data_IF_313182503348
#
_entry.id   IF_313182503348
#
_cell.length_a   1.000
_cell.length_b   1.000
_cell.length_c   1.000
_cell.angle_alpha   90.00
_cell.angle_beta   90.00
_cell.angle_gamma   90.00
#
_symmetry.space_group_name_H-M   'P 1'
#
loop_
_entity.id
_entity.type
_entity.pdbx_description
1 polymer ?
#
# COMPACT_ATOMS: atom_id res chain seq x y z
N UNK A 1 -18.81 39.45 -93.89
CA UNK A 1 -17.96 40.29 -93.00
C UNK A 1 -18.41 40.37 -91.59
N UNK A 2 -18.04 39.05 -90.58
CA UNK A 2 -18.36 38.77 -89.08
C UNK A 2 -17.43 39.63 -88.20
N UNK A 3 -17.47 40.53 -87.16
CA UNK A 3 -17.05 40.85 -86.25
C UNK A 3 -16.73 39.85 -85.63
N UNK A 4 -14.73 39.58 -85.17
CA UNK A 4 -14.33 38.50 -83.65
C UNK A 4 -14.81 39.34 -82.53
N UNK A 5 -15.70 38.93 -81.63
CA UNK A 5 -15.83 39.79 -80.34
C UNK A 5 -14.91 38.89 -79.39
N UNK A 6 -13.67 40.23 -79.00
CA UNK A 6 -12.69 39.31 -78.24
C UNK A 6 -13.23 39.50 -76.31
N UNK A 7 -13.55 38.34 -76.11
CA UNK A 7 -13.92 37.97 -74.89
C UNK A 7 -12.73 38.17 -73.91
N UNK A 8 -12.53 39.41 -72.97
CA UNK A 8 -11.78 39.45 -71.89
C UNK A 8 -12.06 38.31 -70.91
N UNK A 9 -11.53 36.92 -70.55
CA UNK A 9 -11.50 36.76 -69.10
C UNK A 9 -10.35 37.08 -67.74
N UNK A 10 -11.68 37.65 -66.77
CA UNK A 10 -11.42 38.03 -66.02
C UNK A 10 -10.51 37.26 -64.91
N UNK A 11 -9.17 36.90 -64.64
CA UNK A 11 -8.79 35.76 -63.65
C UNK A 11 -9.35 36.52 -62.42
N UNK A 12 -10.71 36.29 -61.63
CA UNK A 12 -11.01 36.52 -60.03
C UNK A 12 -10.17 35.42 -59.35
N UNK A 13 -9.03 35.81 -58.52
CA UNK A 13 -7.83 35.26 -57.53
C UNK A 13 -8.89 34.93 -56.15
N UNK A 14 -8.87 33.67 -56.26
CA UNK A 14 -9.54 32.45 -54.94
C UNK A 14 -8.46 32.34 -54.12
N UNK A 15 -8.37 33.45 -53.14
CA UNK A 15 -7.98 33.37 -52.24
C UNK A 15 -8.17 31.97 -51.54
N UNK A 16 -7.18 31.25 -51.12
CA UNK A 16 -7.10 30.16 -50.46
C UNK A 16 -7.80 30.06 -49.06
N UNK A 17 -8.78 29.42 -48.52
CA UNK A 17 -9.27 29.27 -47.03
C UNK A 17 -8.30 29.03 -46.30
N UNK A 18 -7.85 30.14 -45.32
CA UNK A 18 -6.96 30.13 -44.14
C UNK A 18 -6.98 28.42 -43.54
N UNK A 19 -5.66 28.04 -43.02
CA UNK A 19 -6.03 26.94 -42.32
C UNK A 19 -6.40 26.46 -41.19
N UNK A 20 -7.16 25.48 -41.65
CA UNK A 20 -8.16 24.75 -40.70
C UNK A 20 -6.81 24.21 -39.65
N UNK A 21 -7.43 25.04 -38.43
CA UNK A 21 -6.42 24.78 -37.13
C UNK A 21 -6.91 22.60 -36.73
N UNK A 22 -5.83 21.88 -36.77
CA UNK A 22 -5.25 20.89 -36.28
C UNK A 22 -6.29 20.63 -35.10
N UNK A 23 -7.47 19.83 -35.22
CA UNK A 23 -8.18 19.22 -34.14
C UNK A 23 -7.25 18.90 -32.61
N UNK A 24 -7.50 19.87 -31.75
CA UNK A 24 -6.56 19.54 -30.80
C UNK A 24 -6.26 18.26 -29.84
N UNK A 25 -5.49 18.06 -29.86
CA UNK A 25 -4.90 16.48 -29.61
C UNK A 25 -5.03 15.99 -28.29
N UNK A 26 -5.75 14.93 -28.76
CA UNK A 26 -6.31 14.04 -27.35
C UNK A 26 -5.90 14.00 -26.34
N UNK A 27 -5.24 14.16 -24.92
CA UNK A 27 -4.58 13.93 -24.13
C UNK A 27 -4.51 12.56 -24.09
N UNK A 28 -2.91 12.29 -24.25
CA UNK A 28 -2.53 11.07 -24.36
C UNK A 28 -2.66 10.25 -22.64
N UNK A 29 -2.90 8.85 -22.69
CA UNK A 29 -3.54 8.06 -21.56
C UNK A 29 -2.46 8.26 -20.61
N UNK A 30 -2.83 8.51 -19.10
CA UNK A 30 -1.89 8.40 -18.00
C UNK A 30 -0.97 7.29 -18.23
N UNK A 31 0.36 7.57 -17.67
CA UNK A 31 1.47 6.13 -17.68
C UNK A 31 0.65 5.42 -16.60
N UNK A 32 1.11 4.39 -16.34
CA UNK A 32 1.09 3.19 -15.16
C UNK A 32 1.36 3.94 -13.90
N UNK A 33 2.15 4.74 -14.27
CA UNK A 33 2.56 5.42 -12.49
C UNK A 33 1.80 6.66 -12.27
N UNK A 34 0.87 6.94 -13.64
CA UNK A 34 0.11 8.27 -13.25
C UNK A 34 -1.27 7.61 -12.67
N UNK A 35 -1.66 6.68 -13.43
CA UNK A 35 -2.85 5.64 -13.47
C UNK A 35 -2.84 5.42 -11.61
N UNK A 36 -1.51 4.59 -11.36
CA UNK A 36 -1.52 4.01 -10.48
C UNK A 36 -1.60 5.31 -8.92
N UNK A 37 -0.98 6.14 -9.07
CA UNK A 37 -1.17 8.10 -8.05
C UNK A 37 -2.28 8.19 -8.20
N UNK A 38 -2.90 8.15 -9.21
CA UNK A 38 -4.48 8.90 -9.53
C UNK A 38 -5.41 7.76 -8.73
N UNK A 39 -5.35 6.78 -9.17
CA UNK A 39 -6.13 5.59 -7.82
C UNK A 39 -5.63 5.52 -6.66
N UNK A 40 -4.57 5.58 -6.36
CA UNK A 40 -3.80 5.89 -4.69
C UNK A 40 -4.67 7.20 -4.42
N UNK A 41 -4.63 8.44 -4.92
CA UNK A 41 -5.44 9.69 -4.50
C UNK A 41 -6.84 9.47 -4.50
N UNK A 42 -7.22 8.20 -5.33
CA UNK A 42 -8.79 8.34 -5.34
C UNK A 42 -9.52 7.64 -4.47
N UNK A 43 -8.45 6.59 -3.52
CA UNK A 43 -8.85 5.93 -2.58
C UNK A 43 -8.58 6.55 -1.73
N UNK A 44 -9.68 7.92 -1.34
CA UNK A 44 -9.72 8.46 0.12
C UNK A 44 -9.66 7.36 1.54
N UNK A 45 -8.81 8.11 2.27
CA UNK A 45 -9.20 7.00 3.62
C UNK A 45 -10.54 7.80 3.92
N UNK A 46 -10.87 6.36 3.34
CA UNK A 46 -12.38 5.74 4.99
C UNK A 46 -11.71 6.38 6.35
N UNK A 47 -11.78 7.48 6.48
CA UNK A 47 -11.57 7.60 7.56
C UNK A 47 -12.68 7.33 8.69
N UNK A 48 -12.93 6.00 8.85
CA UNK A 48 -14.05 5.21 9.62
C UNK A 48 -13.56 6.26 11.01
N UNK A 49 -14.34 7.19 11.37
CA UNK A 49 -14.63 7.87 12.12
C UNK A 49 -14.33 6.70 13.17
N UNK A 50 -13.94 6.68 14.20
CA UNK A 50 -13.93 6.07 15.25
C UNK A 50 -15.06 4.82 15.55
N UNK A 51 -15.10 3.81 15.08
CA UNK A 51 -16.12 3.35 15.02
C UNK A 51 -16.46 2.82 16.69
N UNK A 52 -17.36 3.50 16.76
CA UNK A 52 -18.20 3.52 18.12
C UNK A 52 -17.96 2.06 18.36
N UNK A 53 -17.40 1.39 19.31
CA UNK A 53 -17.40 -0.02 20.18
C UNK A 53 -18.80 -0.29 20.16
N UNK A 54 -18.70 -1.24 19.27
CA UNK A 54 -20.32 -1.93 19.43
C UNK A 54 -20.00 -2.79 20.82
N UNK A 55 -21.19 -2.33 22.14
CA UNK A 55 -20.96 -2.73 23.02
C UNK A 55 -20.03 -2.39 23.97
N UNK A 56 -19.14 -1.37 23.73
CA UNK A 56 -17.93 -0.87 24.67
C UNK A 56 -16.71 -1.63 24.63
N UNK A 57 -16.74 -2.85 24.00
CA UNK A 57 -15.37 -2.89 23.59
C UNK A 57 -14.47 -2.23 22.93
N UNK A 58 -12.87 -1.77 23.23
CA UNK A 58 -11.92 -1.36 22.69
C UNK A 58 -12.07 -1.76 21.19
N UNK A 59 -11.86 -0.86 20.34
CA UNK A 59 -11.64 -1.22 19.16
C UNK A 59 -10.12 -0.81 18.44
N UNK A 60 -9.23 -1.08 18.18
CA UNK A 60 -7.98 -1.36 17.41
C UNK A 60 -8.68 -0.92 15.93
N UNK A 61 -7.47 -0.27 15.23
CA UNK A 61 -7.47 -0.03 13.67
C UNK A 61 -6.25 -0.29 14.05
N UNK A 62 -6.12 -1.38 12.52
CA UNK A 62 -5.14 -1.49 11.67
C UNK A 62 -5.10 -0.64 10.21
N UNK A 63 -3.91 0.03 10.22
CA UNK A 63 -4.04 0.56 8.79
C UNK A 63 -3.05 0.32 7.71
N UNK A 64 -3.24 -0.50 6.66
CA UNK A 64 -2.26 -0.21 5.61
C UNK A 64 -1.60 1.03 4.97
N UNK A 65 -0.68 1.29 5.00
CA UNK A 65 0.09 3.29 4.51
C UNK A 65 0.39 2.69 3.32
N UNK A 66 -0.10 1.99 2.44
CA UNK A 66 -0.14 1.96 0.93
C UNK A 66 -1.24 1.83 0.08
N UNK A 67 -1.59 1.37 0.70
CA UNK A 67 -3.33 1.01 0.15
C UNK A 67 -4.65 2.05 0.56
N UNK A 68 -4.26 2.69 1.42
CA UNK A 68 -5.02 3.52 2.88
C UNK A 68 -6.17 2.87 3.40
N UNK A 69 -6.54 1.79 3.42
CA UNK A 69 -7.16 1.09 3.55
C UNK A 69 -6.81 0.50 5.39
N UNK A 70 -8.26 0.21 6.43
CA UNK A 70 -8.51 0.36 7.49
C UNK A 70 -8.95 -0.78 8.02
N UNK A 71 -8.78 -1.81 8.69
CA UNK A 71 -9.47 -2.36 9.57
C UNK A 71 -9.32 -2.54 11.16
N UNK A 72 -10.59 -2.48 11.47
CA UNK A 72 -11.00 -2.40 12.56
C UNK A 72 -10.96 -3.78 13.35
N UNK A 73 -10.79 -4.07 14.43
CA UNK A 73 -10.28 -4.84 15.33
C UNK A 73 -11.23 -4.88 16.71
N UNK A 74 -11.93 -5.93 16.98
CA UNK A 74 -12.37 -5.76 18.53
C UNK A 74 -11.60 -6.57 19.04
N UNK A 75 -10.89 -6.11 20.25
CA UNK A 75 -9.82 -6.22 21.41
C UNK A 75 -11.04 -7.46 22.51
N UNK A 76 -11.07 -8.69 22.69
CA UNK A 76 -11.98 -9.34 23.61
C UNK A 76 -11.16 -9.47 24.49
N UNK A 77 -11.26 -9.63 25.52
CA UNK A 77 -10.43 -9.89 27.08
C UNK A 77 -10.40 -11.78 27.05
N UNK A 78 -9.28 -11.81 27.59
CA UNK A 78 -9.11 -13.27 27.55
C UNK A 78 -7.90 -13.42 28.44
N UNK A 79 -8.10 -14.41 29.61
CA UNK A 79 -7.41 -15.02 30.51
C UNK A 79 -5.79 -14.85 30.56
N UNK A 80 -5.67 -15.15 29.55
CA UNK A 80 -3.87 -15.08 28.92
C UNK A 80 -3.52 -13.79 28.09
N UNK A 81 -4.14 -12.97 28.44
CA UNK A 81 -4.05 -11.56 27.56
C UNK A 81 -5.04 -11.32 26.42
N UNK A 82 -4.76 -10.21 25.81
CA UNK A 82 -5.37 -10.08 24.17
C UNK A 82 -5.84 -11.32 23.39
N UNK A 83 -7.61 -11.68 23.50
CA UNK A 83 -7.47 -12.56 22.53
C UNK A 83 -7.95 -11.75 21.24
N UNK A 84 -8.05 -12.30 20.62
CA UNK A 84 -8.61 -11.32 18.92
C UNK A 84 -9.83 -12.73 18.67
N UNK A 85 -10.83 -12.22 18.70
CA UNK A 85 -11.55 -12.96 17.92
C UNK A 85 -11.25 -12.42 16.14
N UNK A 86 -10.82 -13.82 15.47
CA UNK A 86 -10.59 -13.19 14.10
C UNK A 86 -10.50 -12.74 13.28
N UNK A 87 -9.43 -12.57 12.48
CA UNK A 87 -9.51 -12.01 10.92
C UNK A 87 -8.15 -12.67 10.53
N UNK A 88 -8.85 -13.86 10.11
CA UNK A 88 -7.01 -14.38 8.82
C UNK A 88 -7.49 -13.74 8.01
N UNK A 89 -8.47 -13.66 7.34
CA UNK A 89 -9.14 -13.82 5.58
C UNK A 89 -9.12 -11.87 5.81
N UNK A 90 -9.94 -11.18 6.33
CA UNK A 90 -9.31 -10.02 6.54
C UNK A 90 -7.91 -8.84 6.72
N UNK A 91 -7.20 -9.88 7.71
CA UNK A 91 -5.88 -9.16 7.63
C UNK A 91 -5.04 -9.87 6.57
N UNK A 92 -5.03 -10.91 6.03
CA UNK A 92 -4.38 -11.06 4.64
C UNK A 92 -4.90 -9.63 3.98
N UNK A 93 -6.44 -9.79 3.13
CA UNK A 93 -6.60 -8.37 2.12
C UNK A 93 -5.99 -7.51 3.10
N UNK A 94 -6.18 -7.13 4.22
CA UNK A 94 -5.50 -5.28 4.26
C UNK A 94 -4.31 -5.31 4.19
N UNK A 95 -3.38 -6.71 4.16
CA UNK A 95 -2.05 -6.56 4.37
C UNK A 95 -1.07 -7.21 3.02
N UNK A 96 -2.17 -6.75 2.03
CA UNK A 96 -2.12 -7.45 0.30
C UNK A 96 -1.07 -6.77 -0.01
N UNK A 97 -0.11 -7.18 -1.07
CA UNK A 97 0.88 -6.55 -1.72
C UNK A 97 0.04 -5.24 -2.61
N UNK A 98 0.37 -4.04 -2.54
CA UNK A 98 0.33 -2.51 -2.46
C UNK A 98 0.53 -2.74 -3.90
N UNK A 99 1.77 -3.03 -4.54
CA UNK A 99 1.95 -3.13 -5.94
C UNK A 99 1.23 -3.25 -7.13
N UNK A 100 0.80 -5.06 -6.81
CA UNK A 100 0.02 -6.36 -7.54
C UNK A 100 -1.55 -6.50 -7.26
N UNK A 101 -1.57 -5.63 -6.38
CA UNK A 101 -3.00 -5.62 -5.41
C UNK A 101 -3.64 -7.78 -5.45
N UNK A 102 -2.45 -8.00 -5.23
CA UNK A 102 -2.32 -9.51 -5.48
C UNK A 102 -2.52 -10.28 -3.14
N UNK A 103 -3.52 -10.57 -2.73
CA UNK A 103 -3.35 -11.07 -1.32
C UNK A 103 -2.98 -12.92 -1.25
N UNK A 104 -2.43 -12.80 -0.70
CA UNK A 104 -2.16 -14.62 -0.27
C UNK A 104 -2.29 -14.71 1.07
N UNK A 105 -2.77 -15.60 1.65
CA UNK A 105 -2.74 -16.30 3.12
C UNK A 105 -1.75 -15.76 4.02
N UNK A 106 -2.03 -15.28 5.23
CA UNK A 106 -0.88 -15.00 6.16
C UNK A 106 -1.03 -15.52 7.66
N UNK A 107 0.73 -15.67 7.88
CA UNK A 107 0.56 -16.53 9.20
C UNK A 107 0.03 -16.08 10.06
N UNK A 108 -1.12 -16.64 10.86
CA UNK A 108 -2.10 -15.96 12.24
C UNK A 108 -1.56 -15.68 13.19
N UNK A 109 0.21 -16.28 13.44
CA UNK A 109 0.88 -15.75 14.80
C UNK A 109 1.33 -14.28 14.15
N UNK A 110 1.34 -13.68 12.94
CA UNK A 110 1.92 -12.31 12.24
C UNK A 110 0.80 -11.40 13.01
N UNK A 111 -0.50 -11.83 12.84
CA UNK A 111 -1.59 -10.64 13.38
C UNK A 111 -1.89 -10.80 14.85
N UNK A 112 -1.85 -11.95 15.72
CA UNK A 112 -1.63 -12.33 16.77
C UNK A 112 -0.43 -11.25 17.24
N UNK A 113 0.76 -11.25 16.78
CA UNK A 113 1.68 -10.15 17.15
C UNK A 113 1.47 -8.98 17.19
N UNK A 114 0.83 -8.37 16.03
CA UNK A 114 0.63 -6.53 15.73
C UNK A 114 -0.48 -6.81 16.68
N UNK A 115 -1.82 -7.16 17.09
CA UNK A 115 -3.00 -7.15 18.42
C UNK A 115 -2.31 -7.18 19.98
N UNK A 116 -0.67 -8.10 19.85
CA UNK A 116 -0.65 -8.33 21.25
C UNK A 116 0.08 -6.99 21.39
N UNK A 117 1.11 -6.18 19.94
CA UNK A 117 1.84 -4.90 20.42
C UNK A 117 0.95 -3.82 20.72
N UNK A 118 0.28 -3.83 20.08
CA UNK A 118 -1.27 -2.95 20.44
C UNK A 118 -1.58 -2.72 21.58
N UNK A 119 -1.87 -3.41 22.18
CA UNK A 119 -2.54 -4.57 23.33
C UNK A 119 -1.33 -3.80 24.53
N UNK A 120 0.11 -4.77 24.36
CA UNK A 120 0.92 -4.08 25.53
C UNK A 120 1.59 -2.78 25.71
N UNK A 121 1.05 -1.90 24.60
CA UNK A 121 1.40 -0.10 24.49
C UNK A 121 0.05 0.62 24.53
N UNK A 122 -1.17 0.09 24.88
CA UNK A 122 -2.41 0.58 25.00
C UNK A 122 -2.17 1.17 23.11
N UNK A 123 -1.96 1.18 22.54
CA UNK A 123 -2.36 1.75 21.28
C UNK A 123 -3.64 1.26 20.87
N UNK A 124 -4.42 1.99 20.02
CA UNK A 124 -5.82 2.24 19.24
C UNK A 124 -5.51 2.19 17.88
N UNK A 125 -4.10 2.44 16.68
CA UNK A 125 -3.73 2.15 16.14
C UNK A 125 -2.43 2.07 15.67
N UNK A 126 -2.37 1.26 14.69
CA UNK A 126 -0.95 0.78 14.27
C UNK A 126 -1.06 0.34 12.64
N UNK A 127 -0.08 0.64 12.07
CA UNK A 127 0.21 1.29 10.55
C UNK A 127 0.63 -0.14 10.05
N UNK A 128 0.19 -0.70 9.14
CA UNK A 128 1.14 -2.15 8.12
C UNK A 128 1.72 -1.21 7.19
N UNK A 129 2.78 -2.14 7.39
CA UNK A 129 3.76 -1.06 6.18
C UNK A 129 4.20 -2.10 4.96
N UNK A 130 4.39 -3.31 5.22
CA UNK A 130 4.10 -4.20 4.41
C UNK A 130 3.98 -5.47 4.93
N UNK A 131 2.87 -6.69 4.16
CA UNK A 131 2.40 -7.48 4.50
C UNK A 131 3.41 -9.03 3.38
N UNK A 132 2.23 -9.26 2.80
CA UNK A 132 2.53 -10.42 1.87
C UNK A 132 3.15 -9.35 0.91
N UNK A 133 4.21 -10.14 -0.19
CA UNK A 133 4.90 -9.20 -1.52
C UNK A 133 5.21 -10.69 -2.63
N UNK A 134 4.15 -9.93 -3.56
CA UNK A 134 3.97 -11.12 -4.91
C UNK A 134 5.46 -11.09 -5.16
N UNK A 135 5.84 -12.27 -5.70
CA UNK A 135 7.11 -12.59 -5.98
C UNK A 135 7.79 -11.72 -7.16
N UNK A 136 6.61 -11.40 -8.13
CA UNK A 136 6.86 -10.71 -9.04
C UNK A 136 7.49 -8.88 -8.12
N UNK A 137 6.87 -7.91 -7.63
CA UNK A 137 7.35 -7.07 -6.75
C UNK A 137 8.36 -7.42 -6.26
N UNK A 138 9.02 -8.27 -5.37
CA UNK A 138 10.34 -8.84 -4.64
C UNK A 138 11.35 -8.62 -5.65
N UNK A 139 10.81 -9.63 -7.22
CA UNK A 139 12.09 -9.16 -7.75
C UNK A 139 12.38 -7.82 -8.46
N UNK A 140 11.34 -7.17 -8.79
CA UNK A 140 11.39 -6.00 -8.72
C UNK A 140 12.15 -4.91 -8.13
N UNK A 141 11.69 -4.79 -6.61
CA UNK A 141 12.82 -4.21 -5.82
C UNK A 141 13.96 -4.60 -5.46
N UNK A 142 14.22 -5.79 -5.83
CA UNK A 142 15.71 -6.88 -6.17
C UNK A 142 16.06 -5.77 -7.22
N UNK A 143 15.73 -5.80 -8.34
CA UNK A 143 16.50 -5.46 -9.51
C UNK A 143 17.11 -3.69 -9.39
N UNK A 144 16.51 -2.87 -8.26
CA UNK A 144 15.80 -1.65 -8.66
C UNK A 144 16.91 -1.02 -7.48
N UNK A 145 18.21 -2.54 -6.75
CA UNK A 145 18.80 -2.07 -5.93
C UNK A 145 18.71 -2.06 -4.26
N UNK A 146 17.02 -2.17 -3.76
CA UNK A 146 16.72 -2.21 -2.70
C UNK A 146 17.13 -3.60 -1.86
N UNK A 147 17.75 -3.31 -0.55
CA UNK A 147 18.34 -4.13 0.06
C UNK A 147 17.14 -5.14 0.01
N UNK A 148 16.20 -6.40 -0.33
CA UNK A 148 15.78 -7.08 0.19
C UNK A 148 16.06 -8.76 -0.02
N UNK A 149 16.21 -9.10 1.28
CA UNK A 149 16.87 -10.78 1.60
C UNK A 149 16.17 -11.45 0.71
N UNK A 150 17.44 -12.18 0.03
CA UNK A 150 17.16 -13.55 -0.92
C UNK A 150 15.99 -14.73 -0.79
N UNK A 151 16.06 -14.82 0.88
CA UNK A 151 14.94 -15.53 1.66
C UNK A 151 14.06 -14.90 2.46
N UNK A 152 13.04 -13.99 1.59
CA UNK A 152 12.63 -13.16 2.05
C UNK A 152 11.04 -13.98 2.80
N UNK A 153 10.43 -13.47 3.77
CA UNK A 153 9.27 -14.49 3.89
C UNK A 153 8.42 -13.96 3.84
N UNK A 154 8.37 -12.49 3.35
CA UNK A 154 7.09 -11.59 2.26
C UNK A 154 6.11 -12.42 1.77
N UNK A 155 7.18 -12.74 0.81
CA UNK A 155 6.73 -13.72 -0.53
C UNK A 155 5.95 -15.20 -0.20
N UNK A 156 6.11 -15.58 1.37
CA UNK A 156 5.24 -17.08 1.86
C UNK A 156 4.37 -16.66 2.57
N UNK A 157 3.57 -15.18 3.33
CA UNK A 157 2.45 -14.55 3.61
C UNK A 157 3.27 -15.15 5.28
N UNK A 158 4.43 -15.00 5.47
CA UNK A 158 5.08 -15.37 6.34
C UNK A 158 5.81 -14.02 7.31
N UNK A 159 5.86 -12.91 7.05
CA UNK A 159 6.30 -11.76 7.80
C UNK A 159 5.37 -10.20 7.49
N UNK A 160 5.47 -9.60 7.96
CA UNK A 160 4.74 -8.68 8.42
C UNK A 160 5.59 -7.27 8.49
N UNK A 161 5.45 -6.06 8.31
CA UNK A 161 6.52 -4.85 8.42
C UNK A 161 4.94 -3.99 8.92
N UNK A 162 5.98 -3.55 10.79
CA UNK A 162 4.56 -2.37 11.06
C UNK A 162 5.49 -1.58 11.76
N UNK A 163 4.13 -0.77 12.78
CA UNK A 163 4.68 0.38 13.47
C UNK A 163 3.57 0.76 14.41
N UNK A 164 3.55 1.26 15.34
CA UNK A 164 2.71 2.38 16.53
C UNK A 164 3.56 3.84 16.27
N UNK A 165 2.68 4.65 15.90
CA UNK A 165 3.09 5.96 15.18
C UNK A 165 3.26 6.27 17.21
N UNK A 166 2.55 5.90 17.75
CA UNK A 166 2.87 6.12 19.45
C UNK A 166 4.05 5.60 20.39
N UNK A 167 4.92 5.40 19.60
CA UNK A 167 5.95 4.16 20.28
C UNK A 167 6.97 4.32 19.68
N UNK A 168 7.95 4.34 20.06
CA UNK A 168 9.49 4.37 19.35
C UNK A 168 9.67 3.07 19.35
N UNK A 169 10.45 2.98 17.98
CA UNK A 169 10.52 2.10 17.28
C UNK A 169 11.62 0.96 17.85
N UNK A 170 12.73 1.60 18.88
CA UNK A 170 13.84 0.89 19.33
C UNK A 170 12.84 0.23 20.48
N UNK A 171 11.86 0.90 20.98
CA UNK A 171 10.58 0.27 22.23
C UNK A 171 10.31 -1.24 21.52
N UNK A 172 9.55 -0.55 20.43
CA UNK A 172 8.67 -1.61 19.45
C UNK A 172 9.92 -2.71 19.44
N UNK A 173 11.25 -2.90 18.94
CA UNK A 173 11.95 -3.45 18.48
C UNK A 173 12.35 -4.35 19.76
N UNK A 174 12.69 -3.93 21.13
CA UNK A 174 12.78 -4.76 21.75
C UNK A 174 11.62 -5.86 22.44
N UNK A 175 10.87 -5.31 22.02
CA UNK A 175 9.24 -6.02 22.45
C UNK A 175 8.96 -6.85 21.83
N UNK A 176 9.24 -6.88 20.20
CA UNK A 176 9.09 -7.76 19.61
C UNK A 176 10.34 -8.91 19.62
N UNK A 177 11.22 -8.63 19.84
CA UNK A 177 12.05 -9.47 20.09
C UNK A 177 12.37 -10.37 21.27
N UNK A 178 11.17 -9.68 22.01
CA UNK A 178 11.36 -10.75 23.15
C UNK A 178 10.20 -11.77 23.16
N UNK A 179 9.32 -11.54 21.77
CA UNK A 179 8.44 -12.78 21.45
C UNK A 179 9.45 -13.95 21.31
N UNK A 180 10.62 -13.70 20.67
CA UNK A 180 11.42 -15.31 20.48
C UNK A 180 10.20 -15.61 18.87
N UNK A 181 9.71 -15.29 18.20
CA UNK A 181 8.79 -15.80 16.78
C UNK A 181 9.46 -16.22 16.03
N UNK A 182 10.66 -15.65 15.75
CA UNK A 182 11.39 -15.70 14.40
C UNK A 182 12.46 -14.64 14.48
N UNK A 183 12.75 -14.11 12.74
CA UNK A 183 13.26 -13.01 12.23
C UNK A 183 12.92 -11.85 12.45
N UNK A 184 13.32 -10.55 12.95
CA UNK A 184 13.54 -9.21 13.36
C UNK A 184 13.92 -7.91 13.06
N UNK A 185 13.71 -7.54 11.98
CA UNK A 185 14.74 -6.26 11.61
C UNK A 185 14.10 -4.71 12.19
N UNK A 186 15.18 -4.03 12.39
CA UNK A 186 14.95 -2.70 12.94
C UNK A 186 15.68 -1.87 11.68
N UNK A 187 14.41 -1.14 11.52
CA UNK A 187 14.24 0.31 10.14
C UNK A 187 14.01 1.02 10.81
N UNK A 188 15.26 2.10 11.19
CA UNK A 188 14.95 3.31 12.04
C UNK A 188 14.59 4.34 11.35
N UNK A 189 15.35 5.02 10.11
CA UNK A 189 14.64 5.35 9.21
C UNK A 189 13.31 5.57 8.91
N UNK A 190 13.26 4.33 8.64
CA UNK A 190 11.70 4.30 8.21
C UNK A 190 10.62 3.72 9.30
N UNK A 191 11.29 3.75 10.30
CA UNK A 191 10.22 3.86 12.15
C UNK A 191 9.56 2.84 11.63
N UNK A 192 10.03 1.37 11.11
CA UNK A 192 8.95 0.33 11.47
C UNK A 192 10.10 -0.72 11.82
N UNK A 193 8.70 -1.78 12.34
CA UNK A 193 9.71 -3.53 12.60
C UNK A 193 9.45 -4.08 12.15
N UNK A 194 10.59 -5.04 11.31
CA UNK A 194 10.00 -6.57 10.81
C UNK A 194 9.63 -7.28 11.53
N UNK A 195 8.55 -8.37 11.57
CA UNK A 195 8.28 -9.52 12.52
C UNK A 195 8.39 -10.92 11.35
N UNK A 196 9.01 -11.80 11.55
CA UNK A 196 8.62 -13.30 10.91
C UNK A 196 8.64 -14.52 11.11
N UNK A 197 7.52 -15.39 11.02
CA UNK A 197 8.25 -16.24 12.09
C UNK A 197 8.64 -17.74 11.38
N UNK A 198 9.81 -16.96 10.61
CA UNK A 198 11.12 -18.21 10.14
C UNK A 198 12.01 -18.00 11.03
N UNK A 199 13.22 -18.96 10.66
CA UNK A 199 14.67 -18.43 12.14
C UNK A 199 14.65 -17.51 12.78
N UNK A 200 15.03 -17.50 13.94
CA UNK A 200 15.45 -16.83 14.62
C UNK A 200 16.70 -15.65 14.28
N UNK A 201 16.84 -14.72 13.95
CA UNK A 201 17.53 -13.90 13.60
C UNK A 201 17.25 -12.25 13.98
N UNK A 202 18.58 -11.70 13.79
CA UNK A 202 18.18 -9.97 14.18
C UNK A 202 19.33 -9.40 13.22
N UNK A 203 18.69 -8.07 12.39
CA UNK A 203 19.39 -7.33 11.75
C UNK A 203 18.74 -5.66 11.78
N UNK A 204 19.45 -4.74 10.89
CA UNK A 204 19.22 -3.64 10.60
C UNK A 204 19.40 -3.04 9.51
N UNK A 205 18.22 -2.62 8.90
CA UNK A 205 18.10 -2.37 8.03
C UNK A 205 17.97 -0.36 7.85
N UNK A 206 18.00 0.16 6.72
CA UNK A 206 17.89 1.76 6.86
C UNK A 206 16.58 2.26 6.55
#
# INVERSE_FOLDING_TARGET
>A
MAPVLLTLLLLADVAAPGGADAPPELPSPPSKKEAWLSDKAARRPVHLAHAPSAGGAPVLTLHNVWTNESLPVVLTASPKGAAVAEPAAPFAELARDHYTNQAAPMDARLFDTVVRAAHQFHARYVEIVSGFRAPKYQLMLRKKGHEVARESQHPLGQAVDFRIPTVGTKVLLRWVRSLHLGGVGYYPESKFVHADVGRIRFWRGH
#
